data_IF_482086882212
#
_entry.id   IF_482086882212
#
_cell.length_a   1.000
_cell.length_b   1.000
_cell.length_c   1.000
_cell.angle_alpha   90.00
_cell.angle_beta   90.00
_cell.angle_gamma   90.00
#
_symmetry.space_group_name_H-M   'P 1'
#
loop_
_entity.id
_entity.type
_entity.pdbx_description
1 polymer ?
#
# COMPACT_ATOMS: atom_id res chain seq x y z
N UNK A 1 44.32 4.21 -45.90
CA UNK A 1 43.16 4.22 -46.93
C UNK A 1 42.50 5.41 -45.95
N UNK A 2 41.13 6.15 -45.87
CA UNK A 2 40.84 7.10 -44.79
C UNK A 2 39.70 6.91 -44.49
N UNK A 3 39.99 6.79 -43.19
CA UNK A 3 38.09 6.55 -42.45
C UNK A 3 37.32 7.82 -41.92
N UNK A 4 36.34 8.36 -42.85
CA UNK A 4 35.85 9.52 -43.03
C UNK A 4 34.34 9.14 -42.45
N UNK A 5 33.42 8.38 -42.42
CA UNK A 5 32.37 8.20 -42.32
C UNK A 5 32.45 7.56 -40.49
N UNK A 6 31.27 8.33 -40.04
CA UNK A 6 31.34 8.04 -38.47
C UNK A 6 30.96 6.79 -38.03
N UNK A 7 29.45 6.12 -39.21
CA UNK A 7 28.76 5.05 -38.79
C UNK A 7 30.00 3.69 -38.65
N UNK A 8 29.85 2.83 -37.96
CA UNK A 8 29.98 1.60 -37.25
C UNK A 8 28.88 0.79 -37.35
N UNK A 9 27.79 0.68 -36.91
CA UNK A 9 26.78 0.19 -36.75
C UNK A 9 25.27 0.77 -37.71
N UNK A 10 24.40 0.01 -38.11
CA UNK A 10 23.49 0.37 -38.31
C UNK A 10 22.32 -0.69 -38.35
N UNK A 11 20.92 -0.62 -38.57
CA UNK A 11 19.85 -1.15 -38.32
C UNK A 11 18.77 -0.91 -39.09
N UNK A 12 18.35 -2.06 -40.04
CA UNK A 12 17.29 -2.56 -41.03
C UNK A 12 16.35 -3.08 -40.29
N UNK A 13 15.29 -2.75 -40.96
CA UNK A 13 13.69 -3.21 -40.41
C UNK A 13 13.58 -4.40 -41.08
N UNK A 14 13.11 -5.63 -41.31
CA UNK A 14 12.91 -6.26 -41.90
C UNK A 14 11.62 -7.13 -41.96
N UNK A 15 11.90 -7.67 -43.45
CA UNK A 15 10.41 -7.85 -44.34
C UNK A 15 9.59 -9.21 -44.54
N UNK A 16 10.84 -9.97 -44.11
CA UNK A 16 10.25 -11.47 -44.36
C UNK A 16 11.17 -12.10 -45.91
N UNK A 17 12.16 -10.73 -46.66
CA UNK A 17 11.88 -11.17 -48.14
C UNK A 17 13.24 -10.47 -48.37
N UNK A 18 13.53 -9.87 -47.83
CA UNK A 18 14.92 -8.79 -48.33
C UNK A 18 15.82 -9.85 -47.63
N UNK A 19 17.65 -10.52 -48.66
CA UNK A 19 17.91 -11.13 -47.63
C UNK A 19 19.42 -10.30 -48.21
N UNK A 20 19.31 -9.02 -48.59
CA UNK A 20 21.09 -8.52 -49.05
C UNK A 20 20.99 -7.08 -48.83
N UNK A 21 21.97 -6.76 -47.76
CA UNK A 21 21.64 -5.15 -46.88
C UNK A 21 23.01 -5.34 -47.55
N UNK A 22 23.13 -3.72 -47.38
CA UNK A 22 24.33 -2.56 -48.19
C UNK A 22 25.00 -2.56 -46.47
N UNK A 23 26.16 -2.56 -46.58
CA UNK A 23 26.88 -1.60 -45.37
C UNK A 23 27.37 -0.61 -46.10
N UNK A 24 27.52 0.76 -45.04
CA UNK A 24 27.87 1.96 -45.08
C UNK A 24 28.94 2.33 -44.42
N UNK A 25 29.12 1.70 -43.36
CA UNK A 25 30.36 1.36 -42.88
C UNK A 25 31.79 0.83 -43.53
N UNK A 26 33.13 1.71 -43.14
CA UNK A 26 34.49 0.78 -44.29
C UNK A 26 34.66 0.03 -43.17
N UNK A 27 35.08 -1.49 -43.73
CA UNK A 27 35.73 -2.57 -43.22
C UNK A 27 36.99 -3.27 -43.41
N UNK A 28 37.72 -3.76 -42.96
CA UNK A 28 39.40 -4.42 -43.43
C UNK A 28 38.91 -5.72 -44.28
N UNK A 29 38.34 -6.50 -43.40
CA UNK A 29 37.92 -8.09 -43.54
C UNK A 29 36.45 -8.18 -42.88
N UNK A 30 36.04 -9.32 -43.73
CA UNK A 30 34.55 -10.25 -43.41
C UNK A 30 34.60 -10.65 -42.35
N UNK A 31 35.50 -10.22 -41.33
CA UNK A 31 35.61 -10.83 -39.91
C UNK A 31 35.47 -9.81 -39.18
N UNK A 32 35.46 -8.33 -39.26
CA UNK A 32 35.09 -7.39 -38.88
C UNK A 32 33.96 -6.97 -38.77
N UNK A 33 32.98 -7.64 -39.50
CA UNK A 33 31.42 -7.60 -39.86
C UNK A 33 30.92 -8.52 -39.25
N UNK A 34 29.51 -7.73 -38.09
CA UNK A 34 28.90 -9.09 -37.46
C UNK A 34 28.03 -8.51 -37.21
N UNK A 35 26.31 -9.40 -37.30
CA UNK A 35 25.52 -9.27 -37.37
C UNK A 35 24.34 -9.78 -36.13
N UNK A 36 23.46 -9.26 -36.09
CA UNK A 36 22.06 -9.40 -35.07
C UNK A 36 21.20 -9.25 -35.43
N UNK A 37 20.20 -10.21 -35.21
CA UNK A 37 18.72 -9.96 -35.68
C UNK A 37 18.02 -9.95 -34.02
N UNK A 38 17.33 -8.95 -34.36
CA UNK A 38 15.96 -9.03 -33.18
C UNK A 38 14.68 -9.16 -33.64
N UNK A 39 13.95 -10.61 -33.07
CA UNK A 39 12.14 -10.29 -33.55
C UNK A 39 11.50 -9.36 -33.11
N UNK A 40 10.11 -9.41 -33.64
CA UNK A 40 9.26 -8.78 -33.35
C UNK A 40 8.67 -8.91 -31.36
N UNK A 41 9.15 -10.26 -31.12
CA UNK A 41 9.02 -10.46 -29.44
C UNK A 41 10.34 -10.17 -29.21
N UNK A 42 11.20 -9.28 -29.44
CA UNK A 42 13.06 -8.98 -28.60
C UNK A 42 13.41 -9.92 -28.29
N UNK A 43 13.08 -11.71 -29.05
CA UNK A 43 14.07 -12.35 -28.94
C UNK A 43 15.53 -11.67 -29.95
N UNK A 44 16.76 -11.74 -29.29
CA UNK A 44 18.08 -11.83 -30.01
C UNK A 44 18.25 -12.66 -30.39
N UNK A 45 19.20 -12.89 -31.98
CA UNK A 45 19.45 -14.03 -32.46
C UNK A 45 21.21 -13.63 -32.67
N UNK A 46 22.65 -14.10 -32.71
CA UNK A 46 23.71 -13.32 -33.25
C UNK A 46 23.37 -14.27 -34.40
N UNK A 47 24.00 -13.89 -35.68
CA UNK A 47 24.52 -14.67 -36.44
C UNK A 47 25.86 -15.10 -37.16
N UNK A 48 26.28 -16.10 -37.35
CA UNK A 48 27.38 -16.38 -37.85
C UNK A 48 28.02 -16.43 -39.35
N UNK A 49 28.81 -15.38 -39.39
CA UNK A 49 29.41 -15.44 -40.67
C UNK A 49 29.59 -16.65 -41.14
N UNK A 50 29.61 -17.09 -42.93
CA UNK A 50 29.99 -18.32 -43.17
C UNK A 50 28.82 -19.37 -42.97
N UNK A 51 27.96 -18.88 -41.85
CA UNK A 51 26.88 -20.33 -41.78
C UNK A 51 25.19 -19.74 -41.87
N UNK A 52 25.15 -17.96 -42.06
CA UNK A 52 23.88 -17.70 -41.16
C UNK A 52 24.05 -16.54 -42.58
N UNK A 53 25.16 -15.89 -42.67
CA UNK A 53 25.37 -15.10 -43.63
C UNK A 53 26.62 -14.91 -44.50
N UNK A 54 26.91 -14.30 -45.55
CA UNK A 54 28.43 -13.73 -46.40
C UNK A 54 28.29 -12.05 -46.24
N UNK A 55 29.33 -12.11 -46.43
CA UNK A 55 29.93 -10.83 -46.74
C UNK A 55 30.61 -10.46 -47.83
N UNK A 56 30.64 -9.31 -48.40
CA UNK A 56 31.18 -8.93 -49.81
C UNK A 56 32.10 -7.41 -50.15
N UNK A 57 32.87 -7.10 -50.41
CA UNK A 57 33.42 -5.53 -50.68
C UNK A 57 34.24 -5.47 -49.72
N UNK A 58 34.60 -4.60 -48.51
CA UNK A 58 35.28 -4.21 -47.67
C UNK A 58 36.32 -3.46 -48.65
N UNK A 59 37.67 -3.77 -48.01
CA UNK A 59 39.29 -3.12 -48.95
C UNK A 59 38.87 -1.98 -48.26
N UNK A 60 38.77 -1.70 -47.44
CA UNK A 60 39.04 -0.26 -46.79
C UNK A 60 37.14 1.00 -46.99
N UNK A 61 36.50 -0.03 -47.93
CA UNK A 61 34.96 0.83 -48.14
C UNK A 61 33.87 -0.15 -47.28
N UNK A 62 32.54 0.39 -47.84
CA UNK A 62 31.33 -0.15 -47.53
C UNK A 62 31.58 -1.25 -48.29
N UNK A 63 30.01 -2.43 -48.00
CA UNK A 63 30.20 -3.55 -48.81
C UNK A 63 28.63 -4.42 -48.87
N UNK A 64 28.11 -5.72 -48.81
CA UNK A 64 27.10 -5.94 -48.63
C UNK A 64 27.05 -7.43 -47.57
N UNK A 65 26.12 -7.32 -46.69
CA UNK A 65 25.69 -8.51 -46.52
C UNK A 65 24.61 -9.13 -46.99
N UNK A 66 24.74 -10.64 -46.73
CA UNK A 66 23.76 -11.33 -47.80
C UNK A 66 23.47 -12.62 -46.43
N UNK A 67 22.44 -12.26 -46.07
CA UNK A 67 21.79 -13.61 -45.54
C UNK A 67 21.21 -14.82 -46.14
N UNK A 68 21.85 -16.21 -45.50
CA UNK A 68 21.45 -17.08 -46.47
C UNK A 68 19.52 -17.75 -46.50
N UNK A 69 18.97 -16.99 -45.03
CA UNK A 69 17.49 -16.88 -45.06
C UNK A 69 17.03 -15.68 -44.43
N UNK A 70 15.92 -15.29 -45.07
CA UNK A 70 15.70 -13.98 -44.99
C UNK A 70 15.13 -13.73 -43.53
N UNK A 71 15.12 -12.22 -42.97
CA UNK A 71 15.07 -12.51 -41.66
C UNK A 71 13.75 -12.10 -41.37
N UNK A 72 13.02 -12.77 -40.53
CA UNK A 72 11.33 -12.53 -40.43
C UNK A 72 10.87 -11.08 -40.34
N UNK A 73 9.56 -11.01 -40.64
CA UNK A 73 9.35 -9.46 -40.45
C UNK A 73 8.91 -9.57 -39.61
N UNK A 74 8.80 -8.35 -39.44
CA UNK A 74 8.35 -7.22 -37.66
C UNK A 74 9.57 -7.10 -37.13
N UNK A 75 11.12 -8.18 -37.23
CA UNK A 75 12.15 -7.62 -36.58
C UNK A 75 13.11 -6.55 -37.14
N UNK A 76 14.07 -6.24 -36.23
CA UNK A 76 15.13 -5.48 -36.38
C UNK A 76 16.55 -6.16 -36.75
N UNK A 77 17.32 -5.96 -38.21
CA UNK A 77 18.50 -6.58 -38.07
C UNK A 77 19.57 -5.42 -37.93
N UNK A 78 20.65 -5.44 -37.26
CA UNK A 78 21.74 -4.71 -36.53
C UNK A 78 22.93 -5.47 -37.21
N UNK A 79 23.73 -4.92 -37.88
CA UNK A 79 25.13 -4.92 -38.19
C UNK A 79 25.80 -3.65 -37.97
N UNK A 80 27.30 -4.11 -37.61
CA UNK A 80 28.36 -3.34 -36.77
C UNK A 80 29.47 -3.84 -37.19
N UNK A 81 30.51 -2.94 -36.59
CA UNK A 81 31.78 -3.61 -36.73
C UNK A 81 32.33 -3.63 -35.33
N UNK A 82 33.23 -4.74 -35.81
CA UNK A 82 33.66 -4.97 -34.31
C UNK A 82 35.26 -6.02 -35.01
N UNK A 83 36.45 -4.76 -34.44
CA UNK A 83 37.96 -4.93 -34.79
C UNK A 83 39.09 -5.03 -33.73
N UNK A 84 39.72 -6.44 -33.87
CA UNK A 84 40.09 -6.66 -32.15
C UNK A 84 41.34 -5.01 -31.67
N UNK A 85 41.21 -5.21 -30.66
CA UNK A 85 42.08 -3.77 -29.74
C UNK A 85 43.82 -4.54 -29.59
N UNK A 86 44.36 -4.91 -30.69
CA UNK A 86 45.71 -5.05 -30.89
C UNK A 86 46.19 -4.44 -32.15
N UNK A 87 47.10 -4.13 -31.89
CA UNK A 87 48.21 -3.88 -32.93
C UNK A 87 48.90 -4.76 -33.73
N UNK A 88 48.48 -4.71 -35.10
CA UNK A 88 49.16 -5.65 -36.20
C UNK A 88 50.47 -5.42 -36.36
N UNK A 89 50.45 -4.05 -36.75
CA UNK A 89 51.98 -3.52 -37.41
C UNK A 89 53.15 -3.74 -36.52
N UNK A 90 54.76 -4.24 -36.46
CA UNK A 90 55.59 -3.93 -35.97
C UNK A 90 56.58 -3.11 -36.99
N UNK A 91 57.20 -1.91 -36.68
CA UNK A 91 57.89 -1.81 -37.35
C UNK A 91 59.19 -1.53 -36.66
N UNK A 92 60.76 -1.73 -37.07
CA UNK A 92 61.57 -2.02 -36.93
C UNK A 92 62.52 -0.32 -37.85
N UNK A 93 63.52 -0.31 -36.68
CA UNK A 93 64.97 1.05 -36.58
C UNK A 93 65.44 0.71 -37.79
N UNK A 94 65.36 2.51 -38.39
CA UNK A 94 65.80 2.30 -39.09
C UNK A 94 65.51 1.96 -40.63
N UNK A 95 64.24 1.11 -40.65
CA UNK A 95 63.58 0.42 -42.12
C UNK A 95 62.82 2.26 -42.36
N UNK A 96 62.83 1.80 -44.08
CA UNK A 96 61.87 3.05 -44.64
C UNK A 96 60.23 2.69 -43.90
N UNK A 97 59.57 3.18 -43.65
CA UNK A 97 58.40 3.50 -43.00
C UNK A 97 57.25 3.58 -44.30
N UNK A 98 56.85 2.37 -44.51
CA UNK A 98 55.96 2.26 -45.87
C UNK A 98 54.59 3.03 -45.00
N UNK A 99 54.31 4.14 -46.18
CA UNK A 99 53.06 4.86 -45.61
C UNK A 99 51.93 4.20 -46.01
N UNK A 100 51.41 3.04 -46.74
CA UNK A 100 50.44 2.54 -47.00
C UNK A 100 49.93 1.63 -45.27
N UNK A 101 51.04 1.59 -44.86
CA UNK A 101 51.07 0.07 -43.80
C UNK A 101 50.96 1.15 -42.86
N UNK A 102 51.03 2.44 -42.51
CA UNK A 102 51.30 3.42 -41.29
C UNK A 102 49.71 4.19 -41.33
N UNK A 103 49.22 4.54 -42.23
CA UNK A 103 47.59 4.48 -43.02
C UNK A 103 46.84 3.64 -42.37
N UNK A 104 46.93 2.32 -42.64
CA UNK A 104 46.03 1.33 -42.35
C UNK A 104 46.20 0.84 -40.90
N UNK A 105 47.48 0.99 -40.08
CA UNK A 105 47.53 1.60 -38.52
C UNK A 105 46.54 2.44 -37.68
N UNK A 106 46.56 3.73 -38.61
CA UNK A 106 45.76 4.65 -38.21
C UNK A 106 44.16 5.01 -38.05
N UNK A 107 43.54 4.03 -39.62
CA UNK A 107 42.53 4.11 -40.01
C UNK A 107 41.88 2.76 -38.72
N UNK A 108 42.65 1.54 -38.66
CA UNK A 108 42.29 0.81 -37.75
C UNK A 108 42.39 1.43 -35.75
N UNK A 109 42.83 2.16 -35.62
CA UNK A 109 42.81 3.30 -34.36
C UNK A 109 41.51 4.01 -34.33
N UNK A 110 41.29 4.51 -35.50
CA UNK A 110 40.20 5.79 -35.60
C UNK A 110 38.61 4.31 -36.13
N UNK A 111 38.81 3.65 -36.45
CA UNK A 111 37.94 2.72 -35.83
C UNK A 111 37.57 2.11 -34.66
N UNK A 112 38.94 1.40 -33.85
CA UNK A 112 38.57 1.15 -32.13
C UNK A 112 37.84 2.56 -31.76
N UNK A 113 38.04 3.54 -31.81
CA UNK A 113 37.88 4.76 -31.33
C UNK A 113 36.45 5.06 -31.42
N UNK A 114 35.77 4.59 -32.83
CA UNK A 114 34.43 4.66 -33.18
C UNK A 114 33.55 3.87 -32.36
N UNK A 115 33.90 3.24 -31.86
CA UNK A 115 33.34 1.22 -31.77
C UNK A 115 33.47 1.81 -30.15
N UNK A 116 34.65 2.35 -29.46
CA UNK A 116 34.53 2.99 -28.02
C UNK A 116 33.33 3.77 -27.52
N UNK A 117 33.10 4.46 -28.70
CA UNK A 117 32.61 5.72 -28.53
C UNK A 117 31.16 5.19 -28.49
N UNK A 118 30.78 4.52 -29.25
CA UNK A 118 29.70 4.05 -29.64
C UNK A 118 29.11 3.21 -28.54
N UNK A 119 29.87 2.51 -27.87
CA UNK A 119 29.61 1.23 -26.45
C UNK A 119 29.18 2.67 -25.66
N UNK A 120 29.99 3.46 -25.22
CA UNK A 120 29.84 4.52 -24.34
C UNK A 120 28.77 5.60 -24.38
N UNK A 121 28.08 6.08 -25.83
CA UNK A 121 26.97 6.59 -26.10
C UNK A 121 25.80 5.25 -25.44
N UNK A 122 26.08 3.86 -25.31
CA UNK A 122 25.10 2.95 -24.90
C UNK A 122 25.22 2.71 -23.56
N UNK A 123 26.00 3.03 -22.99
CA UNK A 123 26.18 3.00 -21.08
C UNK A 123 25.56 3.91 -20.46
N UNK A 124 24.88 3.55 -19.24
CA UNK A 124 24.78 4.53 -18.21
C UNK A 124 25.77 5.32 -17.91
N UNK A 125 25.90 6.90 -18.24
CA UNK A 125 27.07 7.43 -17.79
C UNK A 125 26.68 8.70 -17.28
N UNK A 126 27.50 9.23 -16.42
CA UNK A 126 27.39 10.57 -15.35
C UNK A 126 28.00 11.52 -16.10
N UNK A 127 26.87 12.60 -15.54
CA UNK A 127 27.03 14.08 -16.50
C UNK A 127 28.27 14.62 -16.31
N UNK A 128 29.03 15.66 -17.11
CA UNK A 128 30.19 15.73 -16.95
C UNK A 128 30.43 16.89 -15.91
N UNK A 129 29.45 17.45 -14.91
CA UNK A 129 29.41 18.26 -14.22
C UNK A 129 29.10 17.10 -12.53
N UNK A 130 29.61 16.04 -12.76
CA UNK A 130 29.54 15.63 -11.75
C UNK A 130 30.69 15.80 -10.85
N UNK A 131 30.12 15.64 -9.45
CA UNK A 131 31.60 16.12 -8.15
C UNK A 131 32.37 14.87 -8.80
N UNK A 132 33.65 15.53 -8.08
CA UNK A 132 35.06 14.82 -8.19
C UNK A 132 34.59 14.01 -6.67
N UNK A 133 35.13 12.55 -6.66
CA UNK A 133 34.96 11.61 -5.89
C UNK A 133 33.47 10.60 -5.68
N UNK A 134 32.40 10.84 -6.75
CA UNK A 134 30.94 10.06 -6.92
C UNK A 134 31.73 8.73 -7.68
N UNK A 135 31.73 7.66 -7.38
CA UNK A 135 31.71 6.50 -7.73
C UNK A 135 30.32 5.64 -8.67
N UNK A 136 31.15 5.43 -9.87
CA UNK A 136 30.58 5.07 -10.97
C UNK A 136 30.30 3.22 -10.97
N UNK A 137 30.94 3.26 -9.81
CA UNK A 137 30.99 1.39 -9.52
C UNK A 137 29.57 1.00 -9.28
N UNK A 138 29.32 -0.20 -10.19
CA UNK A 138 27.62 -0.48 -9.34
C UNK A 138 27.57 -1.52 -8.44
N UNK A 139 27.22 -1.62 -7.28
CA UNK A 139 26.95 -2.63 -6.37
C UNK A 139 27.10 -4.15 -6.82
N UNK A 140 27.73 -5.20 -6.63
CA UNK A 140 27.23 -6.53 -6.67
C UNK A 140 25.48 -6.67 -6.87
N UNK A 141 25.13 -7.28 -7.48
CA UNK A 141 23.65 -7.43 -8.05
C UNK A 141 23.02 -8.14 -7.12
N UNK A 142 22.20 -8.23 -6.19
CA UNK A 142 21.44 -8.42 -4.71
C UNK A 142 20.17 -9.04 -5.59
N UNK A 143 19.47 -10.38 -5.42
CA UNK A 143 17.71 -10.65 -5.38
C UNK A 143 17.45 -9.36 -5.04
N UNK A 144 16.47 -9.18 -5.90
CA UNK A 144 15.13 -8.12 -5.85
C UNK A 144 15.47 -7.09 -4.58
N UNK A 145 16.40 -6.35 -5.32
CA UNK A 145 17.14 -5.60 -4.24
C UNK A 145 17.15 -4.08 -5.72
N UNK A 146 16.34 -2.93 -5.50
CA UNK A 146 16.88 -2.15 -6.72
C UNK A 146 18.04 -1.30 -6.69
N UNK A 147 18.41 -0.79 -7.84
CA UNK A 147 19.52 0.24 -7.98
C UNK A 147 19.30 1.23 -7.71
N UNK A 148 19.76 1.90 -6.61
CA UNK A 148 19.45 3.62 -5.98
C UNK A 148 20.93 4.47 -5.61
N UNK A 149 20.54 5.62 -5.27
CA UNK A 149 21.59 6.63 -4.74
C UNK A 149 22.09 6.08 -3.18
N UNK A 150 22.87 5.84 -2.60
CA UNK A 150 23.47 5.50 -0.98
C UNK A 150 23.07 7.22 -0.62
N UNK A 151 22.77 7.24 0.89
CA UNK A 151 22.51 7.95 1.83
C UNK A 151 23.75 9.53 1.50
N UNK A 152 25.05 9.20 0.95
CA UNK A 152 26.00 9.93 1.06
C UNK A 152 25.89 11.01 -0.23
N UNK A 153 24.92 10.29 -1.23
CA UNK A 153 25.32 10.77 -3.01
C UNK A 153 26.45 10.37 -3.45
N UNK A 154 27.17 10.29 -2.75
CA UNK A 154 28.88 9.21 -3.21
C UNK A 154 29.05 8.43 -4.23
N UNK A 155 27.55 7.43 -4.39
CA UNK A 155 27.94 6.41 -5.20
C UNK A 155 26.72 5.67 -4.87
N UNK A 156 26.49 4.24 -5.61
CA UNK A 156 24.97 3.88 -5.72
C UNK A 156 25.42 2.50 -5.20
N UNK A 157 24.20 2.00 -4.42
CA UNK A 157 23.78 0.95 -3.56
C UNK A 157 22.89 0.05 -4.09
N UNK A 158 22.56 -0.88 -3.48
CA UNK A 158 21.47 -1.88 -3.34
C UNK A 158 20.47 -1.50 -2.78
N UNK A 159 19.21 -0.74 -2.72
CA UNK A 159 18.38 -0.82 -1.70
C UNK A 159 17.29 -2.12 -1.52
N UNK A 160 17.05 -2.38 -0.41
CA UNK A 160 16.19 -3.31 0.00
C UNK A 160 14.95 -2.73 -0.58
N UNK A 161 13.51 -3.34 -0.97
CA UNK A 161 12.14 -2.92 -1.03
C UNK A 161 12.02 -4.06 0.05
N UNK A 162 11.10 -2.95 1.37
CA UNK A 162 10.37 -3.22 2.37
C UNK A 162 9.00 -4.34 1.04
N UNK A 163 8.75 -5.55 1.95
CA UNK A 163 7.39 -6.00 1.56
C UNK A 163 6.21 -5.38 1.51
N UNK A 164 5.50 -5.04 0.01
CA UNK A 164 4.61 -4.35 -0.28
C UNK A 164 4.66 -3.02 -0.98
N UNK A 165 5.85 -2.60 -0.89
CA UNK A 165 6.71 -1.46 -1.88
C UNK A 165 6.36 -1.26 -3.48
N UNK A 166 5.47 -0.92 -3.53
CA UNK A 166 5.14 -0.75 -5.43
C UNK A 166 5.75 0.25 -5.61
N UNK A 167 6.77 -0.13 -6.59
CA UNK A 167 7.56 0.78 -7.17
C UNK A 167 7.32 1.52 -8.82
N UNK A 168 6.09 1.26 -9.07
CA UNK A 168 5.60 1.59 -10.10
C UNK A 168 4.20 2.22 -10.41
N UNK A 169 3.88 3.04 -9.39
CA UNK A 169 2.24 3.81 -9.16
C UNK A 169 2.58 5.07 -10.27
N UNK A 170 2.04 4.88 -10.88
CA UNK A 170 1.91 6.72 -11.85
C UNK A 170 1.43 7.14 -11.08
N UNK A 171 1.43 8.86 -10.85
CA UNK A 171 0.65 9.50 -10.00
C UNK A 171 -1.07 9.44 -10.51
N UNK A 172 -1.40 8.82 -11.75
CA UNK A 172 -2.76 8.78 -11.82
C UNK A 172 -3.27 7.59 -11.04
N UNK A 173 -2.67 6.38 -11.06
CA UNK A 173 -2.95 5.17 -10.11
C UNK A 173 -2.76 5.52 -9.01
N UNK A 174 -1.91 6.17 -8.27
CA UNK A 174 -1.87 6.23 -6.90
C UNK A 174 -2.83 7.39 -6.43
N UNK A 175 -3.65 8.69 -7.38
CA UNK A 175 -4.38 8.92 -6.92
C UNK A 175 -6.32 8.89 -6.79
N UNK A 176 -6.04 7.67 -8.16
CA UNK A 176 -6.90 6.73 -8.56
C UNK A 176 -7.84 5.88 -6.93
N UNK A 177 -6.61 5.06 -6.68
CA UNK A 177 -6.41 3.85 -5.84
C UNK A 177 -7.42 2.70 -6.05
N UNK A 178 -6.96 2.52 -7.68
CA UNK A 178 -7.69 1.92 -7.80
C UNK A 178 -6.83 0.40 -8.27
N UNK A 179 -5.91 0.12 -7.77
CA UNK A 179 -4.96 -0.98 -7.59
C UNK A 179 -5.09 -1.88 -6.74
N UNK A 180 -5.65 -3.09 -7.25
CA UNK A 180 -5.57 -4.41 -6.01
C UNK A 180 -4.30 -5.09 -5.71
N UNK A 181 -3.55 -4.17 -6.42
CA UNK A 181 -2.06 -5.33 -6.16
C UNK A 181 -1.05 -4.20 -6.14
N UNK A 182 -1.42 -3.04 -6.18
CA UNK A 182 -0.19 -1.35 -5.44
C UNK A 182 -0.64 -1.37 -4.01
N UNK A 183 0.03 -1.88 -3.29
CA UNK A 183 -0.06 -1.40 -1.42
C UNK A 183 0.33 -0.51 -1.42
N UNK A 184 0.22 0.92 -1.68
CA UNK A 184 0.07 2.00 -0.53
C UNK A 184 -0.84 1.29 0.69
N UNK A 185 -0.06 0.87 1.69
CA UNK A 185 -0.82 1.06 2.83
C UNK A 185 0.51 1.76 3.46
N UNK A 186 0.85 2.69 3.02
CA UNK A 186 1.84 3.42 4.40
C UNK A 186 0.87 3.90 6.47
N UNK A 187 1.41 3.83 6.94
CA UNK A 187 0.76 3.87 8.16
C UNK A 187 0.00 5.44 8.65
N UNK A 188 -0.17 6.59 7.54
CA UNK A 188 -0.54 7.08 7.72
C UNK A 188 -2.12 7.27 6.99
N UNK A 189 -2.61 6.33 6.56
CA UNK A 189 -3.52 5.79 6.25
C UNK A 189 -4.61 4.58 7.66
N UNK A 190 -3.95 4.15 7.99
CA UNK A 190 -4.83 3.79 9.44
C UNK A 190 -5.15 4.69 10.42
N UNK A 191 -4.51 6.15 10.47
CA UNK A 191 -5.58 6.95 11.13
C UNK A 191 -6.14 7.78 10.19
N UNK A 192 -6.26 8.40 9.13
CA UNK A 192 -6.92 8.78 8.04
C UNK A 192 -8.40 8.84 8.37
N UNK A 193 -9.51 10.31 8.13
CA UNK A 193 -10.84 10.19 8.32
C UNK A 193 -11.56 9.33 6.94
N UNK A 194 -10.76 8.91 6.62
CA UNK A 194 -11.18 8.23 5.69
C UNK A 194 -11.27 6.27 5.00
N UNK A 195 -10.67 6.07 6.50
CA UNK A 195 -10.56 4.85 6.92
C UNK A 195 -11.94 4.38 7.75
N UNK A 196 -12.89 4.57 7.76
CA UNK A 196 -14.60 4.32 8.01
C UNK A 196 -14.03 2.55 9.22
N UNK A 197 -13.13 2.00 9.04
CA UNK A 197 -12.93 0.48 9.72
C UNK A 197 -12.70 1.28 11.17
N UNK A 198 -12.74 1.02 12.03
CA UNK A 198 -12.44 0.67 13.79
C UNK A 198 -13.24 0.73 14.53
N UNK A 199 -12.93 1.31 16.12
CA UNK A 199 -13.97 1.34 17.47
C UNK A 199 -14.85 2.70 17.11
N UNK A 200 -15.59 2.65 16.78
CA UNK A 200 -16.91 3.64 16.94
C UNK A 200 -18.05 3.96 18.36
N UNK A 201 -18.34 4.50 18.62
CA UNK A 201 -19.38 4.62 19.69
C UNK A 201 -20.78 5.08 19.10
N UNK A 202 -21.65 4.53 19.64
CA UNK A 202 -23.69 4.59 19.03
C UNK A 202 -23.57 5.36 20.33
N UNK A 203 -24.30 6.69 20.25
CA UNK A 203 -24.56 7.28 21.75
C UNK A 203 -26.22 7.00 21.45
N UNK A 204 -27.08 6.32 22.92
CA UNK A 204 -27.87 6.43 22.95
C UNK A 204 -28.52 6.86 24.50
N UNK A 205 -29.56 7.78 24.02
CA UNK A 205 -30.03 8.91 25.05
C UNK A 205 -30.26 7.56 26.34
N UNK A 206 -30.26 7.73 27.42
CA UNK A 206 -30.97 7.09 28.59
C UNK A 206 -32.61 7.18 28.44
N UNK A 207 -33.15 8.36 27.90
CA UNK A 207 -34.49 9.38 27.80
C UNK A 207 -35.45 7.68 26.49
N UNK A 208 -34.16 6.95 25.82
CA UNK A 208 -34.90 6.35 24.30
C UNK A 208 -34.88 4.76 25.06
N UNK A 209 -34.32 4.77 26.13
CA UNK A 209 -34.69 3.31 26.77
C UNK A 209 -35.91 2.91 27.17
N UNK A 210 -36.80 1.83 27.35
CA UNK A 210 -37.92 1.31 27.30
C UNK A 210 -38.14 0.69 29.01
N UNK A 211 -38.64 1.18 30.18
CA UNK A 211 -38.74 0.10 31.34
C UNK A 211 -39.30 -0.47 31.23
N UNK A 212 -38.39 -1.48 31.76
CA UNK A 212 -39.26 -2.95 32.50
C UNK A 212 -40.00 -2.41 33.65
N UNK A 213 -41.32 -2.52 33.40
CA UNK A 213 -42.32 -2.02 34.07
C UNK A 213 -42.72 -3.49 35.38
N UNK A 214 -42.12 -4.58 34.64
CA UNK A 214 -42.53 -5.58 35.51
C UNK A 214 -41.13 -5.82 36.85
N UNK A 215 -40.38 -5.18 36.38
CA UNK A 215 -39.28 -5.49 37.95
C UNK A 215 -39.57 -4.90 39.00
N UNK A 216 -39.67 -5.36 40.40
CA UNK A 216 -39.64 -4.92 41.44
C UNK A 216 -39.22 -3.57 41.79
N UNK A 217 -40.24 -2.87 42.28
CA UNK A 217 -40.37 -1.25 41.95
C UNK A 217 -40.85 -0.23 40.83
N UNK A 218 -41.53 -1.02 39.53
CA UNK A 218 -41.92 -0.50 38.99
C UNK A 218 -41.04 -0.10 37.62
N UNK A 219 -39.50 -0.63 37.66
CA UNK A 219 -38.94 -0.08 37.12
C UNK A 219 -38.15 1.13 36.68
N UNK A 220 -37.20 1.90 36.42
CA UNK A 220 -36.88 3.23 36.04
C UNK A 220 -37.68 3.95 35.35
N UNK A 221 -37.87 5.12 35.74
CA UNK A 221 -38.71 6.45 35.26
C UNK A 221 -38.22 7.31 34.26
N UNK A 222 -38.52 7.55 33.13
CA UNK A 222 -38.05 8.55 32.62
C UNK A 222 -38.49 10.13 32.53
N UNK A 223 -37.71 10.76 33.24
CA UNK A 223 -38.01 12.30 33.90
C UNK A 223 -37.52 13.06 33.26
N UNK A 224 -38.30 14.49 33.19
CA UNK A 224 -37.56 15.51 32.81
C UNK A 224 -37.15 16.65 33.77
N UNK A 225 -35.88 16.64 34.11
CA UNK A 225 -35.13 17.31 35.39
C UNK A 225 -34.58 18.98 34.70
N UNK A 226 -34.32 19.58 35.67
CA UNK A 226 -34.19 21.23 35.54
C UNK A 226 -32.77 21.17 36.28
N UNK A 227 -31.59 21.55 35.84
CA UNK A 227 -30.77 22.19 36.68
C UNK A 227 -31.15 23.35 37.77
N UNK A 228 -30.24 23.72 38.42
CA UNK A 228 -31.20 24.90 39.72
C UNK A 228 -30.71 26.17 39.27
N UNK A 229 -29.29 26.38 39.33
CA UNK A 229 -29.30 28.09 38.73
C UNK A 229 -29.46 28.42 37.26
N UNK A 230 -29.13 27.55 36.62
CA UNK A 230 -29.07 27.70 35.01
C UNK A 230 -30.20 26.95 34.01
N UNK A 231 -30.79 26.26 35.07
CA UNK A 231 -32.20 25.64 34.53
C UNK A 231 -32.43 25.75 33.31
N UNK A 232 -31.27 24.53 33.41
CA UNK A 232 -30.59 23.90 31.75
C UNK A 232 -32.22 22.33 31.88
N UNK A 233 -32.70 22.35 30.91
CA UNK A 233 -33.63 21.07 30.88
C UNK A 233 -32.41 19.86 30.32
N UNK A 234 -33.30 18.56 30.73
CA UNK A 234 -32.42 17.54 30.76
C UNK A 234 -33.76 16.37 30.46
N UNK A 235 -33.36 15.18 29.52
CA UNK A 235 -34.17 14.32 30.23
C UNK A 235 -33.32 12.93 30.07
N UNK A 236 -33.89 12.15 31.74
CA UNK A 236 -33.06 10.69 32.31
C UNK A 236 -33.77 10.07 32.31
N UNK A 237 -33.22 8.40 32.50
CA UNK A 237 -33.73 7.57 32.74
C UNK A 237 -33.57 7.54 34.51
N UNK A 238 -34.18 7.48 35.13
CA UNK A 238 -33.82 7.33 36.77
C UNK A 238 -34.16 6.06 37.55
N UNK A 239 -32.92 5.71 37.23
CA UNK A 239 -32.76 4.17 38.20
C UNK A 239 -33.11 4.21 39.77
N UNK A 240 -34.02 3.60 40.65
CA UNK A 240 -34.17 4.05 41.93
C UNK A 240 -32.97 3.14 42.78
N UNK A 241 -32.37 3.32 44.45
CA UNK A 241 -31.40 2.70 44.49
C UNK A 241 -31.82 1.94 45.86
N UNK A 242 -33.28 1.37 45.55
CA UNK A 242 -33.53 0.29 46.37
C UNK A 242 -33.67 -0.95 45.65
N UNK A 243 -34.15 -1.07 44.53
CA UNK A 243 -34.55 -1.90 43.91
C UNK A 243 -33.82 -2.06 42.55
N UNK A 244 -33.75 -3.58 42.04
CA UNK A 244 -33.40 -3.65 40.91
C UNK A 244 -33.82 -3.87 39.70
N UNK A 245 -33.53 -2.48 38.93
CA UNK A 245 -34.59 -2.38 38.05
C UNK A 245 -33.67 -2.28 36.16
N UNK A 246 -34.46 -2.52 35.54
CA UNK A 246 -33.62 -2.57 33.94
C UNK A 246 -34.53 -2.01 33.02
N UNK A 247 -34.27 -1.69 31.99
CA UNK A 247 -34.77 -0.46 30.64
C UNK A 247 -33.72 -1.37 29.49
N UNK A 248 -34.86 -1.70 28.52
CA UNK A 248 -34.46 -2.15 26.97
C UNK A 248 -34.03 -1.07 26.00
N UNK A 249 -33.36 -0.95 25.05
CA UNK A 249 -34.03 -0.53 23.69
C UNK A 249 -33.69 -1.24 22.74
N UNK A 250 -34.21 -1.50 21.27
CA UNK A 250 -34.25 -2.14 20.10
C UNK A 250 -33.49 -0.86 19.40
N UNK A 251 -32.56 -1.37 18.63
CA UNK A 251 -32.03 -0.81 17.52
C UNK A 251 -31.91 -1.40 15.98
N UNK A 252 -31.75 -1.22 14.98
CA UNK A 252 -31.23 -1.80 13.96
C UNK A 252 -29.52 -1.91 14.19
N UNK A 253 -29.24 -2.84 13.98
CA UNK A 253 -27.80 -2.92 14.31
C UNK A 253 -26.99 -2.56 12.93
N UNK A 254 -25.82 -1.64 13.11
CA UNK A 254 -24.55 -1.40 11.83
C UNK A 254 -24.44 -2.79 11.17
N UNK A 255 -25.04 -2.61 9.83
CA UNK A 255 -24.42 -3.83 8.98
C UNK A 255 -22.44 -3.95 9.02
N UNK A 256 -22.07 -2.62 8.98
CA UNK A 256 -20.58 -2.69 8.86
C UNK A 256 -19.75 -3.12 10.28
N UNK A 257 -20.66 -3.41 11.16
CA UNK A 257 -20.33 -3.58 12.44
C UNK A 257 -19.02 -5.21 11.51
N UNK A 258 -18.16 -5.90 13.34
CA UNK A 258 -17.47 -6.61 12.94
C UNK A 258 -18.03 -7.89 13.53
N UNK A 259 -19.01 -7.89 14.19
CA UNK A 259 -20.07 -9.11 14.44
C UNK A 259 -19.29 -9.16 15.65
N UNK A 260 -18.04 -8.89 16.25
CA UNK A 260 -17.15 -8.86 17.67
C UNK A 260 -17.90 -8.59 18.67
N UNK A 261 -16.98 -8.29 19.78
CA UNK A 261 -17.37 -8.03 21.28
C UNK A 261 -17.72 -6.53 21.37
N UNK A 262 -18.98 -5.84 21.74
CA UNK A 262 -19.35 -4.50 22.06
C UNK A 262 -18.44 -4.21 23.52
N UNK A 263 -18.46 -3.31 23.95
CA UNK A 263 -18.41 -2.47 25.04
C UNK A 263 -19.56 -1.01 25.44
N UNK A 264 -19.60 -0.91 26.64
CA UNK A 264 -20.42 0.19 27.02
C UNK A 264 -19.95 1.06 28.21
N UNK A 265 -20.49 2.48 27.99
CA UNK A 265 -19.88 3.62 29.21
C UNK A 265 -21.31 4.14 29.40
N UNK A 266 -21.83 4.37 30.55
CA UNK A 266 -22.73 5.43 30.74
C UNK A 266 -22.85 6.88 31.94
N UNK A 267 -23.17 7.98 31.02
CA UNK A 267 -23.55 8.93 31.48
C UNK A 267 -24.50 9.34 32.82
N UNK A 268 -24.12 10.09 33.55
CA UNK A 268 -25.26 10.08 34.76
C UNK A 268 -25.08 11.05 35.58
N UNK A 269 -26.33 11.44 36.18
CA UNK A 269 -26.40 12.47 37.25
C UNK A 269 -26.77 12.16 38.55
N UNK A 270 -26.47 12.07 39.85
CA UNK A 270 -27.28 12.34 40.89
C UNK A 270 -27.77 13.72 41.83
N UNK A 271 -28.79 13.58 41.86
CA UNK A 271 -29.20 14.80 43.22
C UNK A 271 -29.32 14.60 44.40
N UNK A 272 -28.94 13.40 44.59
CA UNK A 272 -28.34 13.18 46.62
C UNK A 272 -27.57 11.69 46.26
N UNK A 273 -27.00 11.24 47.37
CA UNK A 273 -25.72 10.68 47.98
C UNK A 273 -24.36 11.36 48.13
N UNK A 274 -23.40 10.90 48.27
CA UNK A 274 -22.37 11.13 49.00
C UNK A 274 -20.86 10.96 47.96
N UNK A 275 -20.34 11.67 48.05
CA UNK A 275 -18.51 11.28 47.42
C UNK A 275 -18.12 10.55 47.70
N UNK A 276 -17.94 9.43 46.63
CA UNK A 276 -17.33 8.06 47.59
C UNK A 276 -18.45 7.02 47.22
N UNK A 277 -19.84 6.94 47.30
CA UNK A 277 -21.14 5.57 46.62
C UNK A 277 -20.88 5.51 45.41
N UNK A 278 -20.67 4.16 45.13
CA UNK A 278 -20.99 3.88 43.60
C UNK A 278 -22.42 3.24 43.71
N UNK A 279 -22.19 3.14 41.97
CA UNK A 279 -23.66 3.14 41.36
C UNK A 279 -23.46 1.94 40.18
N UNK A 280 -23.55 0.80 40.69
CA UNK A 280 -23.46 -0.18 39.58
C UNK A 280 -24.57 -0.76 38.40
N UNK A 281 -24.00 -0.37 36.94
CA UNK A 281 -24.63 -0.75 36.03
C UNK A 281 -24.10 -1.95 35.46
N UNK A 282 -25.24 -2.77 34.84
CA UNK A 282 -24.74 -3.88 34.07
C UNK A 282 -25.57 -3.94 32.57
N UNK A 283 -24.61 -4.83 31.71
CA UNK A 283 -25.29 -4.35 30.34
C UNK A 283 -24.89 -5.69 29.53
N UNK A 284 -26.49 -6.07 29.27
CA UNK A 284 -26.50 -7.25 28.16
C UNK A 284 -26.93 -7.09 26.62
N UNK A 285 -26.78 -8.00 25.68
CA UNK A 285 -27.42 -7.59 24.56
C UNK A 285 -28.08 -8.96 23.35
N UNK A 286 -29.08 -9.00 22.86
CA UNK A 286 -29.17 -10.13 22.05
C UNK A 286 -29.59 -9.32 20.59
N UNK A 287 -28.85 -10.22 19.12
CA UNK A 287 -29.61 -9.60 18.26
C UNK A 287 -30.26 -10.83 17.34
N UNK A 288 -31.57 -10.34 16.82
CA UNK A 288 -32.98 -10.79 16.45
C UNK A 288 -33.14 -10.82 14.87
N UNK A 289 -32.46 -12.17 14.25
CA UNK A 289 -32.87 -12.22 12.42
C UNK A 289 -34.12 -11.95 12.52
N UNK A 290 -34.79 -12.39 11.17
CA UNK A 290 -35.98 -12.04 10.26
C UNK A 290 -36.37 -13.76 10.58
N UNK A 291 -37.77 -13.97 11.51
CA UNK A 291 -38.56 -14.66 11.74
C UNK A 291 -37.87 -15.59 13.28
N UNK A 292 -37.27 -14.22 13.61
CA UNK A 292 -36.26 -14.84 15.52
C UNK A 292 -37.62 -14.86 16.52
N UNK A 293 -37.29 -15.48 17.45
CA UNK A 293 -38.50 -15.48 18.71
C UNK A 293 -38.11 -14.21 19.61
N UNK A 294 -38.70 -13.33 19.79
CA UNK A 294 -37.98 -12.13 20.13
C UNK A 294 -38.44 -12.76 22.07
N UNK A 295 -39.11 -13.42 22.61
CA UNK A 295 -39.03 -14.01 24.00
C UNK A 295 -37.88 -15.07 23.99
N UNK A 296 -36.45 -14.21 23.81
CA UNK A 296 -35.36 -15.14 24.29
C UNK A 296 -34.53 -14.35 25.01
N UNK A 297 -33.99 -14.89 25.97
CA UNK A 297 -33.07 -14.31 26.77
C UNK A 297 -31.82 -13.81 26.70
N UNK A 298 -31.45 -12.74 26.64
CA UNK A 298 -30.06 -12.24 26.74
C UNK A 298 -29.05 -12.81 26.92
N UNK A 299 -27.83 -12.11 26.46
CA UNK A 299 -26.33 -12.89 26.25
C UNK A 299 -26.17 -12.54 28.41
N UNK A 300 -24.62 -12.73 28.71
CA UNK A 300 -23.95 -12.58 29.77
C UNK A 300 -24.13 -10.84 30.32
N UNK A 301 -24.23 -10.40 31.84
CA UNK A 301 -24.08 -9.25 31.71
C UNK A 301 -23.07 -8.94 31.89
N UNK A 302 -22.11 -8.00 31.64
CA UNK A 302 -21.46 -7.28 32.14
C UNK A 302 -21.48 -6.04 33.19
N UNK A 303 -21.05 -5.85 34.07
CA UNK A 303 -20.75 -4.63 34.87
C UNK A 303 -19.96 -4.03 35.45
N UNK A 304 -20.41 -2.53 35.66
CA UNK A 304 -19.82 -1.49 35.71
C UNK A 304 -19.83 -0.96 36.83
N UNK A 305 -18.98 -0.40 37.58
CA UNK A 305 -18.95 0.66 38.97
C UNK A 305 -18.27 2.16 38.48
N UNK A 306 -19.25 2.80 39.10
CA UNK A 306 -18.48 4.34 39.17
C UNK A 306 -18.56 4.91 40.10
N UNK A 307 -17.93 5.77 40.95
CA UNK A 307 -18.08 6.30 41.78
C UNK A 307 -19.01 7.88 41.97
N UNK A 308 -19.64 8.19 42.58
CA UNK A 308 -20.12 9.60 42.43
C UNK A 308 -19.38 10.10 43.34
N UNK A 309 -18.75 11.20 42.22
CA UNK A 309 -17.95 12.51 42.44
C UNK A 309 -18.27 13.70 43.12
N UNK A 310 -19.69 14.16 42.97
CA UNK A 310 -20.76 15.02 43.21
C UNK A 310 -21.99 15.08 43.20
N UNK A 311 -22.73 15.53 43.56
CA UNK A 311 -24.13 16.02 43.11
C UNK A 311 -24.04 16.94 42.62
N UNK A 312 -25.11 16.61 41.29
CA UNK A 312 -25.86 18.04 40.30
C UNK A 312 -24.10 17.97 39.07
N UNK A 313 -23.43 17.20 38.70
CA UNK A 313 -22.34 16.60 38.09
C UNK A 313 -22.84 15.99 37.42
N UNK A 314 -22.06 15.86 35.90
CA UNK A 314 -21.83 14.79 35.25
C UNK A 314 -20.99 13.62 35.31
N UNK A 315 -21.42 12.52 35.82
CA UNK A 315 -20.59 11.70 36.10
C UNK A 315 -20.57 10.67 34.55
N UNK A 316 -19.24 9.81 34.32
CA UNK A 316 -18.77 9.42 33.45
C UNK A 316 -18.21 8.47 33.48
N UNK A 317 -18.87 6.90 34.16
CA UNK A 317 -18.26 5.92 34.18
C UNK A 317 -17.04 5.68 33.12
N UNK A 318 -16.10 4.38 34.01
CA UNK A 318 -15.44 3.56 32.78
C UNK A 318 -15.90 3.13 31.54
N UNK A 319 -15.17 2.73 30.70
CA UNK A 319 -15.93 1.49 29.58
C UNK A 319 -15.19 0.60 30.06
N UNK A 320 -16.90 -0.84 30.10
CA UNK A 320 -16.64 -2.08 30.26
C UNK A 320 -15.78 -2.30 29.74
N UNK A 321 -15.56 -4.11 30.40
CA UNK A 321 -14.89 -5.12 29.06
C UNK A 321 -15.96 -5.33 28.12
N UNK A 322 -15.11 -6.39 27.79
CA UNK A 322 -15.82 -7.14 26.30
C UNK A 322 -17.54 -7.81 26.65
N UNK A 323 -18.13 -7.49 25.65
CA UNK A 323 -19.61 -7.78 25.81
C UNK A 323 -19.81 -8.60 24.55
N UNK A 324 -20.34 -10.09 24.63
CA UNK A 324 -20.49 -10.65 23.86
C UNK A 324 -22.59 -10.64 23.35
N UNK A 325 -22.45 -9.86 22.45
CA UNK A 325 -24.15 -9.79 21.48
C UNK A 325 -24.89 -11.10 21.82
N UNK A 326 -25.33 -11.53 22.02
CA UNK A 326 -25.95 -13.16 22.09
C UNK A 326 -26.65 -13.23 20.74
N UNK A 327 -26.22 -14.36 19.69
CA UNK A 327 -26.91 -14.34 18.82
C UNK A 327 -26.96 -13.24 17.56
N UNK A 328 -25.73 -12.45 17.40
CA UNK A 328 -25.58 -11.69 16.25
C UNK A 328 -25.30 -11.76 14.80
N UNK A 329 -25.84 -11.68 13.87
CA UNK A 329 -25.70 -11.70 12.37
C UNK A 329 -25.78 -10.39 12.10
N UNK A 330 -25.03 -10.49 10.72
CA UNK A 330 -25.57 -8.87 9.76
C UNK A 330 -26.63 -8.92 9.64
N UNK A 331 -27.40 -7.72 9.29
CA UNK A 331 -28.32 -6.82 9.48
C UNK A 331 -29.52 -7.53 10.46
N UNK A 332 -29.00 -8.08 11.90
CA UNK A 332 -30.04 -7.99 13.07
C UNK A 332 -30.56 -6.71 13.48
N UNK A 333 -31.88 -6.74 14.37
CA UNK A 333 -32.18 -6.13 15.56
C UNK A 333 -31.64 -6.16 16.26
N UNK A 334 -30.80 -5.53 17.51
CA UNK A 334 -30.49 -5.99 18.86
C UNK A 334 -31.18 -5.18 19.60
N UNK A 335 -31.52 -5.90 20.66
CA UNK A 335 -31.83 -5.54 21.96
C UNK A 335 -31.15 -5.10 23.45
N UNK A 336 -30.79 -4.26 23.51
CA UNK A 336 -29.95 -3.79 24.43
C UNK A 336 -30.53 -3.44 26.01
N UNK A 337 -30.07 -4.04 27.12
CA UNK A 337 -30.63 -4.47 28.15
C UNK A 337 -29.54 -3.88 29.10
N UNK A 338 -29.95 -2.58 29.99
CA UNK A 338 -29.46 -2.03 31.04
C UNK A 338 -30.22 -2.03 32.06
N UNK A 339 -29.63 -2.50 33.27
CA UNK A 339 -30.20 -2.73 34.22
C UNK A 339 -29.02 -2.21 35.95
N UNK A 340 -29.65 -1.59 36.46
CA UNK A 340 -29.11 -1.25 37.77
C UNK A 340 -28.96 -2.17 38.84
N UNK A 341 -27.93 -2.88 39.41
CA UNK A 341 -27.43 -3.89 40.33
C UNK A 341 -27.56 -3.27 41.59
N UNK A 342 -28.51 -3.25 42.23
CA UNK A 342 -28.73 -2.53 43.84
C UNK A 342 -28.27 -3.56 45.10
N UNK A 343 -27.89 -4.82 44.48
CA UNK A 343 -27.53 -5.96 45.54
C UNK A 343 -26.38 -6.11 45.32
N UNK A 344 -25.93 -5.31 44.59
CA UNK A 344 -23.97 -5.84 44.18
C UNK A 344 -23.42 -4.95 45.39
N UNK A 345 -22.67 -5.66 45.38
CA UNK A 345 -21.57 -4.95 46.94
C UNK A 345 -20.80 -3.23 46.52
N UNK A 346 -20.83 -3.46 45.11
CA UNK A 346 -20.38 -2.42 44.42
C UNK A 346 -21.08 -1.11 44.88
N UNK A 347 -22.12 -1.38 44.47
CA UNK A 347 -23.92 -0.48 44.76
C UNK A 347 -23.94 0.21 46.01
N UNK A 348 -23.17 1.41 46.27
CA UNK A 348 -23.54 1.75 47.65
C UNK A 348 -24.42 3.29 47.69
N UNK A 349 -24.77 3.20 46.66
CA UNK A 349 -25.84 4.22 46.53
C UNK A 349 -27.77 3.80 46.93
N UNK A 350 -27.71 3.20 47.69
CA UNK A 350 -29.48 2.94 47.85
C UNK A 350 -30.59 3.54 48.44
N UNK A 351 -30.24 5.40 48.63
CA UNK A 351 -30.89 6.26 49.08
C UNK A 351 -31.26 6.93 47.63
N UNK A 352 -30.51 7.22 46.66
CA UNK A 352 -30.84 8.41 45.54
C UNK A 352 -30.79 7.83 44.25
N UNK A 353 -31.31 7.88 42.95
CA UNK A 353 -31.48 7.84 42.02
C UNK A 353 -30.14 8.01 41.52
N UNK A 354 -29.70 7.03 40.50
CA UNK A 354 -28.77 7.13 39.47
C UNK A 354 -29.39 7.62 38.08
N UNK A 355 -29.61 8.83 37.81
CA UNK A 355 -30.03 9.63 36.76
C UNK A 355 -29.42 9.60 35.50
N UNK A 356 -29.56 8.53 34.67
CA UNK A 356 -29.07 8.17 33.48
C UNK A 356 -29.39 9.03 32.28
N UNK A 357 -27.86 9.98 31.69
CA UNK A 357 -27.99 11.21 30.48
C UNK A 357 -28.24 9.90 29.15
N UNK A 358 -27.70 9.14 29.27
CA UNK A 358 -26.75 8.80 27.63
C UNK A 358 -26.20 7.36 28.31
N UNK A 359 -26.02 6.41 27.01
CA UNK A 359 -24.96 5.71 27.11
C UNK A 359 -24.17 5.24 25.72
N UNK A 360 -22.90 4.98 26.23
CA UNK A 360 -22.53 5.35 24.71
C UNK A 360 -22.08 3.68 24.60
N UNK A 361 -22.33 2.65 23.43
CA UNK A 361 -22.17 1.16 23.24
C UNK A 361 -20.77 1.66 22.09
N UNK A 362 -19.82 0.70 22.32
CA UNK A 362 -18.41 1.13 21.60
C UNK A 362 -18.99 -0.20 20.84
N UNK A 363 -18.68 -0.42 19.19
CA UNK A 363 -18.79 -1.02 18.30
C UNK A 363 -17.33 -0.83 17.13
N UNK A 364 -16.78 -1.88 16.97
CA UNK A 364 -15.59 -2.34 16.38
C UNK A 364 -16.77 -2.51 14.58
N UNK A 365 -16.05 -1.65 13.50
CA UNK A 365 -16.30 -2.21 12.24
C UNK A 365 -15.04 -2.57 10.91
N UNK A 366 -16.13 -3.82 10.66
CA UNK A 366 -14.88 -4.23 9.71
C UNK A 366 -14.99 -3.46 7.69
N UNK A 367 -16.21 -2.79 7.76
CA UNK A 367 -16.26 -2.78 6.26
C UNK A 367 -16.60 -0.97 6.84
N UNK A 368 -16.30 -0.50 5.79
CA UNK A 368 -16.62 1.30 5.72
C UNK A 368 -17.80 1.98 5.13
N UNK A 369 -18.81 1.00 4.79
CA UNK A 369 -20.54 1.20 4.77
C UNK A 369 -21.41 0.40 5.11
N UNK A 370 -22.95 0.38 5.39
CA UNK A 370 -23.42 -0.81 5.65
C UNK A 370 -24.11 -1.22 3.92
N UNK A 371 -23.11 -0.70 3.16
CA UNK A 371 -23.78 -0.94 1.29
C UNK A 371 -23.37 -3.28 1.32
#
# INVERSE_FOLDING_TARGET
MTVSSTLNREQYATDGVTAAFTIHFPFFNDTDVNAIFVDALGNVTTLALNADFTVSGGGGAGGALVVNTAPAAGGALTLYREIPFTQEDDYVEDDPLPADTLEGGFDRAVMRDQQLKDSQDRALTYPVTIAPGVSAVLPNPQADALLGWNSAADGLENKALEPGTAVYASVANTNAGAATNEAVTPASLAGSKFNPTGKHHLPLAGSSFVPDTTTAGGGPSVTSTVTVTNKLPFRTLDFDGATQESAGIMIAWPKSSDEGTVSFRYRWIATAGTATQGVVMGFAAIGFGDGDTVDTATGTVVKVTDTLLAIGQQQVSAESTAITIKNLAEGDTVHLLLTRFTGDAGDTMSGADCKIIGVDVFVSTSSGNDA
#
